data_IF_802358698286
#
_entry.id   IF_802358698286
#
_cell.length_a   1.000
_cell.length_b   1.000
_cell.length_c   1.000
_cell.angle_alpha   90.00
_cell.angle_beta   90.00
_cell.angle_gamma   90.00
#
_symmetry.space_group_name_H-M   'P 1'
#
loop_
_entity.id
_entity.type
_entity.pdbx_description
1 polymer ?
#
# COMPACT_ATOMS: atom_id res chain seq x y z
N UNK A 1 19.19 -2.92 14.83
CA UNK A 1 19.13 -4.61 15.19
C UNK A 1 19.08 -5.16 13.90
N UNK A 2 18.99 -6.40 14.03
CA UNK A 2 19.33 -7.34 12.50
C UNK A 2 18.49 -8.02 12.97
N UNK A 3 17.45 -8.63 11.64
CA UNK A 3 16.68 -9.39 11.30
C UNK A 3 17.54 -10.53 10.59
N UNK A 4 17.97 -11.60 11.63
CA UNK A 4 18.38 -13.29 11.00
C UNK A 4 17.41 -14.13 10.20
N UNK A 5 17.80 -14.52 9.12
CA UNK A 5 17.15 -15.78 8.38
C UNK A 5 16.73 -16.64 10.20
N UNK A 6 15.54 -17.24 10.03
CA UNK A 6 15.07 -18.07 10.84
C UNK A 6 15.20 -19.61 10.69
N UNK A 7 16.70 -19.56 9.84
CA UNK A 7 16.95 -21.35 9.67
C UNK A 7 16.55 -21.66 10.79
N UNK A 8 16.20 -23.27 10.62
CA UNK A 8 15.86 -24.20 11.66
C UNK A 8 16.96 -25.26 11.99
N UNK A 9 18.21 -24.30 11.77
CA UNK A 9 19.16 -25.06 12.73
C UNK A 9 19.69 -24.26 13.89
N UNK A 10 19.80 -25.54 14.64
CA UNK A 10 20.60 -24.95 15.93
C UNK A 10 21.60 -24.06 16.28
N UNK A 11 21.24 -23.06 16.88
CA UNK A 11 22.30 -21.74 17.54
C UNK A 11 23.50 -22.48 17.96
N UNK A 12 24.29 -22.75 17.26
CA UNK A 12 26.03 -23.57 17.38
C UNK A 12 26.42 -21.97 17.51
N UNK A 13 27.07 -21.10 19.07
CA UNK A 13 27.86 -20.34 18.82
C UNK A 13 28.95 -21.00 18.10
N UNK A 14 29.44 -20.45 17.20
CA UNK A 14 30.64 -20.94 16.15
C UNK A 14 31.00 -19.59 15.79
N UNK A 15 32.40 -18.88 15.95
CA UNK A 15 32.71 -17.79 16.21
C UNK A 15 33.07 -17.28 14.62
N UNK A 16 32.88 -18.63 14.03
CA UNK A 16 33.48 -18.48 12.30
C UNK A 16 31.99 -18.89 11.20
N UNK A 17 30.91 -18.69 11.74
CA UNK A 17 29.64 -18.64 10.94
C UNK A 17 29.35 -17.73 10.56
N UNK A 18 29.19 -17.22 9.56
CA UNK A 18 29.03 -16.38 8.73
C UNK A 18 27.35 -15.75 8.75
N UNK A 19 26.84 -14.73 9.56
CA UNK A 19 25.55 -14.87 9.94
C UNK A 19 24.98 -14.15 8.25
N UNK A 20 23.74 -15.21 8.01
CA UNK A 20 22.76 -14.96 6.83
C UNK A 20 22.22 -13.03 7.41
N UNK A 21 22.22 -12.11 6.48
CA UNK A 21 21.65 -10.98 6.94
C UNK A 21 20.91 -10.95 5.99
N UNK A 22 19.76 -10.17 6.43
CA UNK A 22 18.51 -10.06 5.10
C UNK A 22 18.91 -8.85 4.82
N UNK A 23 19.23 -8.49 3.49
CA UNK A 23 19.17 -7.14 3.03
C UNK A 23 18.46 -6.72 1.99
N UNK A 24 16.89 -7.05 1.79
CA UNK A 24 16.09 -6.49 1.25
C UNK A 24 14.43 -7.45 1.35
N UNK A 25 13.33 -7.21 0.83
CA UNK A 25 12.44 -7.76 0.96
C UNK A 25 11.59 -7.57 -0.21
N UNK A 26 11.43 -8.59 -1.40
CA UNK A 26 10.29 -8.02 -2.79
C UNK A 26 9.22 -9.13 -2.30
N UNK A 27 8.09 -8.08 -2.27
CA UNK A 27 6.62 -8.04 -2.15
C UNK A 27 6.29 -7.04 -0.88
N UNK A 28 5.06 -7.68 -0.04
CA UNK A 28 4.27 -7.98 -0.55
C UNK A 28 3.15 -7.50 -1.91
N UNK A 29 2.84 -8.47 -2.29
CA UNK A 29 1.48 -8.01 -3.78
C UNK A 29 0.16 -6.81 -2.97
N UNK A 30 -0.54 -7.80 -1.94
CA UNK A 30 -1.28 -6.97 -1.22
C UNK A 30 -1.14 -5.61 -0.23
N UNK A 31 -1.29 -4.22 -0.88
CA UNK A 31 -1.39 -3.53 0.04
C UNK A 31 -1.44 -3.05 1.29
N UNK A 32 -2.44 -3.54 1.72
CA UNK A 32 -2.65 -3.88 3.25
C UNK A 32 -1.35 -4.66 4.09
N UNK A 33 -0.81 -5.46 3.45
CA UNK A 33 0.20 -6.49 3.74
C UNK A 33 1.46 -5.93 3.67
N UNK A 34 1.96 -5.58 2.59
CA UNK A 34 2.95 -4.50 2.37
C UNK A 34 2.74 -3.30 3.41
N UNK A 35 1.47 -2.64 3.72
CA UNK A 35 1.90 -1.30 4.62
C UNK A 35 2.60 -2.41 5.93
N UNK A 36 2.08 -3.36 6.15
CA UNK A 36 2.17 -4.28 7.67
C UNK A 36 4.05 -4.55 7.65
N UNK A 37 4.79 -5.25 6.69
CA UNK A 37 5.86 -5.60 6.36
C UNK A 37 6.15 -4.12 6.24
N UNK A 38 6.13 -3.50 5.37
CA UNK A 38 7.06 -1.85 5.62
C UNK A 38 7.19 -1.27 7.11
N UNK A 39 6.19 -1.24 8.46
CA UNK A 39 6.40 -0.95 9.27
C UNK A 39 7.54 -2.06 10.24
N UNK A 40 7.18 -3.48 10.10
CA UNK A 40 8.29 -4.10 10.40
C UNK A 40 9.70 -3.56 10.04
N UNK A 41 10.03 -3.98 8.84
CA UNK A 41 11.11 -3.75 7.94
C UNK A 41 11.84 -2.11 8.28
N UNK A 42 11.11 -1.25 8.80
CA UNK A 42 11.89 0.29 8.88
C UNK A 42 12.78 0.08 10.32
N UNK A 43 12.21 -0.51 11.03
CA UNK A 43 13.33 -0.59 12.43
C UNK A 43 14.33 -1.32 12.10
N UNK A 44 14.46 -1.86 11.19
CA UNK A 44 16.23 -2.74 10.73
C UNK A 44 16.36 -1.95 9.73
N UNK A 45 16.10 -1.02 9.12
CA UNK A 45 16.22 -0.35 8.10
C UNK A 45 16.47 -1.48 6.82
N UNK A 46 15.73 -2.22 6.26
CA UNK A 46 15.86 -3.21 5.43
C UNK A 46 14.44 -2.41 4.60
N UNK A 47 15.48 -2.40 3.13
CA UNK A 47 14.63 -2.27 2.04
C UNK A 47 12.98 -3.16 1.54
N UNK A 48 11.99 -2.82 1.44
CA UNK A 48 10.84 -3.47 0.66
C UNK A 48 10.90 -2.97 -0.58
N UNK A 49 10.84 -3.75 -1.87
CA UNK A 49 10.32 -3.52 -3.22
C UNK A 49 8.97 -4.25 -3.21
N UNK A 50 7.91 -3.53 -3.09
CA UNK A 50 6.81 -4.45 -4.32
C UNK A 50 6.34 -4.68 -5.75
N UNK A 51 5.84 -5.40 -5.78
CA UNK A 51 5.31 -5.62 -7.42
C UNK A 51 3.78 -5.46 -7.81
N UNK A 52 3.27 -5.09 -6.41
CA UNK A 52 1.95 -5.29 -6.81
C UNK A 52 1.03 -4.24 -5.70
N UNK A 53 1.69 -3.87 -4.83
CA UNK A 53 0.94 -3.18 -3.97
C UNK A 53 0.92 -1.17 -4.65
N UNK A 54 -0.57 -0.97 -4.85
CA UNK A 54 -0.97 0.67 -5.43
C UNK A 54 -1.26 1.44 -4.52
N UNK A 55 -1.58 0.61 -3.04
CA UNK A 55 -2.14 1.79 -2.31
C UNK A 55 -1.78 3.16 -2.33
N UNK A 56 -2.31 4.66 -2.30
CA UNK A 56 -1.54 6.01 -2.08
C UNK A 56 -0.77 6.20 -0.64
N UNK A 57 -1.20 5.62 0.26
CA UNK A 57 -0.48 5.39 1.52
C UNK A 57 1.03 4.84 1.68
N UNK A 58 1.13 4.25 0.95
CA UNK A 58 2.54 3.78 0.79
C UNK A 58 3.30 4.61 0.26
N UNK A 59 3.22 5.28 -0.49
CA UNK A 59 3.58 7.00 -1.28
C UNK A 59 4.57 7.78 -0.19
N UNK A 60 3.82 7.82 1.17
CA UNK A 60 4.14 8.61 2.08
C UNK A 60 5.82 8.30 2.92
N UNK A 61 6.58 8.63 1.78
CA UNK A 61 8.09 8.66 2.37
C UNK A 61 8.54 9.41 4.11
N UNK A 62 7.84 9.85 4.79
CA UNK A 62 8.12 10.20 6.00
C UNK A 62 7.46 8.85 7.32
N UNK A 63 6.64 8.28 6.23
CA UNK A 63 6.41 7.05 7.08
C UNK A 63 6.65 5.33 6.59
N UNK A 64 7.12 5.63 5.32
CA UNK A 64 7.73 4.45 4.51
C UNK A 64 8.79 4.93 4.13
N UNK A 65 9.88 4.87 4.94
CA UNK A 65 11.09 5.74 4.09
C UNK A 65 11.96 4.57 3.10
N UNK A 66 11.56 3.13 3.47
CA UNK A 66 12.42 1.89 2.96
C UNK A 66 11.40 1.13 2.24
N UNK A 67 10.39 1.95 1.54
CA UNK A 67 9.71 1.12 1.20
C UNK A 67 9.56 1.44 -0.41
N UNK A 68 9.49 0.78 -1.46
CA UNK A 68 9.18 1.20 -3.00
C UNK A 68 8.28 0.14 -3.53
N UNK A 69 8.05 0.62 -4.94
CA UNK A 69 7.13 -0.50 -5.85
C UNK A 69 7.82 0.01 -7.26
N UNK A 70 7.23 -1.19 -8.00
CA UNK A 70 7.26 -0.93 -9.64
C UNK A 70 6.17 -1.06 -10.04
N UNK A 71 5.06 -0.49 -9.52
CA UNK A 71 3.94 -0.44 -10.06
C UNK A 71 3.50 1.26 -9.48
N UNK A 72 2.75 2.08 -10.57
CA UNK A 72 2.17 3.37 -10.08
C UNK A 72 1.01 3.35 -8.79
N UNK A 73 1.41 4.00 -8.17
CA UNK A 73 -0.29 4.41 -7.23
C UNK A 73 -1.17 4.33 -7.65
N UNK A 74 -2.64 4.27 -7.33
CA UNK A 74 -3.47 4.52 -7.21
C UNK A 74 -4.04 6.09 -7.57
N UNK A 75 -3.39 6.92 -6.90
CA UNK A 75 -2.87 8.10 -7.20
C UNK A 75 -3.68 8.89 -8.82
N UNK A 76 -3.05 8.34 -10.07
CA UNK A 76 -3.04 8.48 -10.97
C UNK A 76 -4.11 7.77 -11.51
N UNK A 77 -4.46 6.27 -11.02
CA UNK A 77 -6.02 6.09 -11.16
C UNK A 77 -7.11 6.71 -10.80
N UNK A 78 -7.09 7.19 -9.62
CA UNK A 78 -8.15 8.46 -9.30
C UNK A 78 -8.27 9.23 -10.49
N UNK A 79 -7.01 10.12 -10.68
CA UNK A 79 -6.67 10.84 -11.60
C UNK A 79 -7.67 10.62 -12.76
N UNK A 80 -7.35 9.62 -13.25
CA UNK A 80 -8.03 8.91 -14.41
C UNK A 80 -9.56 9.14 -14.75
N UNK A 81 -10.26 8.52 -13.68
CA UNK A 81 -11.18 7.74 -12.99
C UNK A 81 -12.23 9.30 -12.82
N UNK A 82 -12.03 10.66 -12.55
CA UNK A 82 -12.19 11.87 -12.22
C UNK A 82 -12.14 12.66 -13.95
N UNK A 83 -10.39 12.44 -14.65
CA UNK A 83 -10.84 12.86 -16.23
C UNK A 83 -12.17 11.98 -17.05
N UNK A 84 -12.47 11.35 -16.60
CA UNK A 84 -13.62 10.13 -17.50
C UNK A 84 -14.71 11.01 -16.94
N UNK A 85 -15.31 10.96 -15.85
CA UNK A 85 -16.47 11.42 -15.21
C UNK A 85 -16.82 13.15 -16.07
N UNK A 86 -15.11 13.48 -15.40
CA UNK A 86 -15.55 15.31 -15.95
C UNK A 86 -16.11 15.17 -17.83
N UNK A 87 -15.07 14.45 -18.63
CA UNK A 87 -15.29 14.14 -20.04
C UNK A 87 -17.09 13.74 -20.16
N UNK A 88 -17.35 13.08 -19.35
CA UNK A 88 -19.07 12.46 -19.38
C UNK A 88 -19.71 13.46 -18.95
N UNK A 89 -19.44 14.75 -18.59
CA UNK A 89 -20.47 15.58 -18.05
C UNK A 89 -21.26 15.33 -16.86
N UNK A 90 -20.83 14.08 -16.06
CA UNK A 90 -21.36 13.84 -14.96
C UNK A 90 -20.99 14.53 -13.60
N UNK A 91 -22.11 15.20 -12.73
CA UNK A 91 -22.42 16.01 -11.79
C UNK A 91 -22.55 15.14 -10.55
N UNK A 92 -22.85 13.78 -10.08
CA UNK A 92 -23.67 13.21 -9.46
C UNK A 92 -23.07 11.73 -9.82
N UNK A 93 -22.20 10.82 -8.77
CA UNK A 93 -21.43 9.48 -9.01
C UNK A 93 -21.71 8.73 -7.61
N UNK A 94 -21.88 7.56 -7.74
CA UNK A 94 -22.00 6.73 -6.66
C UNK A 94 -20.90 5.71 -6.67
N UNK A 95 -20.39 5.71 -5.18
CA UNK A 95 -18.95 4.95 -4.90
C UNK A 95 -18.79 3.72 -4.02
N UNK A 96 -18.56 2.39 -4.47
CA UNK A 96 -18.33 1.42 -3.94
C UNK A 96 -16.97 1.08 -3.17
N UNK A 97 -16.26 0.73 -2.34
CA UNK A 97 -15.33 0.48 -1.64
C UNK A 97 -15.00 -0.50 -1.36
N UNK A 98 -13.73 -0.90 -0.47
CA UNK A 98 -13.59 -2.23 0.25
C UNK A 98 -13.39 -1.79 1.37
N UNK A 99 -13.84 -2.29 2.92
CA UNK A 99 -13.13 -1.53 3.97
C UNK A 99 -11.90 -2.10 4.47
N UNK A 100 -10.74 -1.30 3.86
CA UNK A 100 -9.69 -1.96 3.47
C UNK A 100 -8.34 -0.46 3.73
N UNK A 101 -7.31 -0.26 4.56
CA UNK A 101 -6.69 0.77 4.27
C UNK A 101 -6.30 1.14 2.79
N UNK A 102 -6.32 0.20 2.44
CA UNK A 102 -6.09 0.12 0.58
C UNK A 102 -7.18 0.84 0.06
N UNK A 103 -8.85 0.31 0.26
CA UNK A 103 -10.04 0.98 -0.25
C UNK A 103 -10.01 1.94 0.07
N UNK A 104 -9.81 2.82 1.38
CA UNK A 104 -10.09 3.89 2.33
C UNK A 104 -9.38 5.17 1.45
N UNK A 105 -8.26 4.56 1.63
CA UNK A 105 -7.13 5.47 1.19
C UNK A 105 -7.13 5.99 -0.35
N UNK A 106 -7.42 4.87 -1.46
CA UNK A 106 -7.78 5.37 -2.53
C UNK A 106 -9.10 5.88 -2.94
N UNK A 107 -10.52 5.83 -1.46
CA UNK A 107 -11.68 6.67 -1.61
C UNK A 107 -11.37 8.14 -1.39
N UNK A 108 -10.97 8.37 -0.13
CA UNK A 108 -10.23 9.95 0.11
C UNK A 108 -9.79 10.55 -0.79
N UNK A 109 -8.70 9.85 -1.64
CA UNK A 109 -8.18 10.88 -2.74
C UNK A 109 -8.92 10.80 -3.80
N UNK A 110 -9.97 9.89 -3.82
CA UNK A 110 -10.87 10.18 -4.90
C UNK A 110 -11.94 11.20 -4.73
N UNK A 111 -12.08 11.62 -3.43
CA UNK A 111 -13.42 12.43 -2.74
C UNK A 111 -12.52 13.54 -2.80
N UNK A 112 -11.40 13.90 -2.48
CA UNK A 112 -10.38 15.09 -2.39
C UNK A 112 -10.91 15.35 -3.97
N UNK A 113 -10.30 14.62 -4.87
CA UNK A 113 -10.19 15.35 -6.71
C UNK A 113 -11.81 15.13 -7.17
N UNK A 114 -12.87 15.16 -6.65
CA UNK A 114 -14.10 14.90 -7.21
C UNK A 114 -14.24 16.58 -6.50
N UNK A 115 -13.98 16.59 -5.38
CA UNK A 115 -14.66 18.17 -4.96
C UNK A 115 -13.82 19.14 -5.57
N UNK A 116 -12.39 19.14 -5.80
CA UNK A 116 -11.84 20.03 -6.52
C UNK A 116 -12.72 20.71 -8.19
N UNK A 117 -13.61 19.78 -8.47
CA UNK A 117 -14.40 19.53 -9.86
C UNK A 117 -15.49 19.80 -9.79
N UNK A 118 -16.41 20.30 -8.32
CA UNK A 118 -17.77 20.49 -8.22
C UNK A 118 -18.65 19.05 -8.36
N UNK A 119 -17.78 17.78 -8.19
CA UNK A 119 -17.98 16.30 -8.80
C UNK A 119 -19.03 16.31 -7.46
N UNK A 120 -20.57 15.97 -6.86
CA UNK A 120 -20.81 15.06 -6.35
C UNK A 120 -21.07 13.84 -5.81
N UNK A 121 -20.72 13.20 -4.44
CA UNK A 121 -20.93 11.81 -4.78
C UNK A 121 -22.80 11.65 -3.73
N UNK A 122 -23.37 11.27 -4.56
CA UNK A 122 -24.83 10.61 -4.55
C UNK A 122 -25.06 9.51 -3.02
N UNK A 123 -24.21 8.54 -3.30
CA UNK A 123 -24.10 7.30 -2.56
C UNK A 123 -23.05 6.87 -2.61
N UNK A 124 -22.23 6.65 -1.32
CA UNK A 124 -20.68 5.86 -0.52
C UNK A 124 -20.88 4.49 0.14
N UNK A 125 -20.67 3.39 -0.33
CA UNK A 125 -20.82 1.95 0.14
C UNK A 125 -19.76 1.47 0.48
N UNK A 126 -19.64 1.36 1.98
CA UNK A 126 -18.24 0.58 2.60
C UNK A 126 -18.58 -1.10 2.44
N UNK A 127 -17.85 -1.85 1.27
CA UNK A 127 -17.51 -3.43 1.24
C UNK A 127 -17.23 -4.08 2.57
N UNK A 128 -17.91 -4.57 3.61
CA UNK A 128 -16.74 -5.59 4.59
C UNK A 128 -16.32 -6.48 3.80
N UNK A 129 -15.15 -7.17 4.02
CA UNK A 129 -14.98 -8.39 3.53
C UNK A 129 -14.91 -9.36 4.42
N UNK A 130 -15.84 -10.23 3.45
CA UNK A 130 -16.56 -11.72 4.22
C UNK A 130 -15.32 -12.25 5.11
N UNK A 131 -15.26 -12.91 6.28
CA UNK A 131 -14.20 -13.52 6.74
C UNK A 131 -14.93 -14.95 6.51
N UNK A 132 -14.90 -15.56 5.30
CA UNK A 132 -14.72 -16.89 4.90
C UNK A 132 -13.49 -17.90 5.53
#
# INVERSE_FOLDING_TARGET
>A
GSISNIDGAEYHCNKTQVRKVISGVVGAASSVTSIQVANLLRLFKIPQVSFFSTSPELSNKQRFEYFTRTIPSDHYQVKAMVDIVRLMGWSYISIIYEESNYGIKAFEELEDLLADYNICIAVKEKLVKDSG
#
